data_IF_370747472891
#
_entry.id   IF_370747472891
#
_cell.length_a   1.000
_cell.length_b   1.000
_cell.length_c   1.000
_cell.angle_alpha   90.00
_cell.angle_beta   90.00
_cell.angle_gamma   90.00
#
_symmetry.space_group_name_H-M   'P 1'
#
loop_
_entity.id
_entity.type
_entity.pdbx_description
1 polymer ?
#
# COMPACT_ATOMS: atom_id res chain seq x y z
N UNK A 1 16.92 2.36 -5.42
CA UNK A 1 16.09 3.07 -5.69
C UNK A 1 14.72 3.06 -5.38
N UNK A 2 14.11 4.03 -4.73
CA UNK A 2 13.00 4.21 -4.27
C UNK A 2 11.54 4.12 -5.13
N UNK A 3 10.51 3.04 -4.73
CA UNK A 3 9.33 2.70 -5.15
C UNK A 3 8.08 2.68 -4.37
N UNK A 4 6.88 3.86 -5.32
CA UNK A 4 5.88 4.24 -4.49
C UNK A 4 4.67 3.90 -5.42
N UNK A 5 3.56 2.89 -4.46
CA UNK A 5 2.53 2.50 -4.79
C UNK A 5 1.47 2.99 -4.45
N UNK A 6 0.22 2.97 -5.29
CA UNK A 6 -0.91 3.75 -4.96
C UNK A 6 -1.64 4.24 -5.91
N UNK A 7 -2.68 4.94 -6.12
CA UNK A 7 -2.84 6.03 -7.58
C UNK A 7 -2.98 7.64 -6.99
N UNK A 8 -2.97 7.99 -8.34
CA UNK A 8 -2.87 9.73 -8.15
C UNK A 8 -3.92 10.49 -7.07
N UNK A 9 -4.80 10.26 -7.31
CA UNK A 9 -6.04 10.59 -6.42
C UNK A 9 -6.34 10.38 -5.59
N UNK A 10 -5.30 10.48 -4.21
CA UNK A 10 -5.07 10.35 -2.90
C UNK A 10 -4.70 11.15 -1.80
N UNK A 11 -5.03 11.89 -1.16
CA UNK A 11 -4.66 12.48 -0.07
C UNK A 11 -3.55 12.51 0.46
N UNK A 12 -2.92 11.35 0.76
CA UNK A 12 -2.21 10.41 1.61
C UNK A 12 -1.22 10.46 0.44
N UNK A 13 -1.50 10.09 -1.16
CA UNK A 13 -0.46 9.84 -1.86
C UNK A 13 0.32 11.75 -2.63
N UNK A 14 -0.85 11.83 -2.68
CA UNK A 14 0.15 13.85 -2.82
C UNK A 14 0.74 14.43 -1.80
N UNK A 15 0.78 14.24 -0.32
CA UNK A 15 1.41 14.10 0.56
C UNK A 15 2.79 13.59 0.46
N UNK A 16 2.91 12.39 -0.19
CA UNK A 16 3.94 11.79 -0.55
C UNK A 16 4.77 12.04 -1.27
N UNK A 17 4.42 12.41 -2.85
CA UNK A 17 5.28 12.54 -3.93
C UNK A 17 5.64 14.26 -3.32
N UNK A 18 4.59 15.04 -3.00
CA UNK A 18 5.13 16.30 -2.22
C UNK A 18 6.56 16.26 -1.77
N UNK A 19 6.18 16.05 -0.26
CA UNK A 19 7.56 15.24 0.47
C UNK A 19 9.10 14.87 -0.23
N UNK A 20 8.62 13.75 -1.45
CA UNK A 20 9.56 13.48 -1.65
C UNK A 20 10.43 14.22 -3.01
N UNK A 21 9.04 14.67 -3.78
CA UNK A 21 9.78 15.48 -4.57
C UNK A 21 10.85 17.37 -3.97
N UNK A 22 10.38 17.38 -2.50
CA UNK A 22 10.58 18.60 -1.71
C UNK A 22 12.20 17.90 -1.07
N UNK A 23 12.17 16.68 -1.10
CA UNK A 23 13.91 16.00 -0.73
C UNK A 23 14.98 16.28 -1.24
N UNK A 24 14.23 16.22 -3.19
CA UNK A 24 15.09 15.80 -4.21
C UNK A 24 15.19 14.48 -4.02
N UNK A 25 14.11 13.50 -3.76
CA UNK A 25 14.40 12.09 -3.76
C UNK A 25 13.83 11.41 -5.39
N UNK A 26 14.37 11.04 -6.19
CA UNK A 26 13.74 9.99 -7.38
C UNK A 26 13.35 8.86 -6.59
N UNK A 27 12.14 8.84 -7.33
CA UNK A 27 10.81 7.55 -6.90
C UNK A 27 10.02 6.79 -7.98
N UNK A 28 10.51 5.72 -8.63
CA UNK A 28 9.07 5.26 -9.37
C UNK A 28 8.04 5.50 -8.74
N UNK A 29 6.92 5.16 -9.83
CA UNK A 29 5.39 5.69 -9.30
C UNK A 29 4.69 4.05 -9.43
N UNK A 30 4.42 3.38 -9.04
CA UNK A 30 3.26 2.23 -9.63
C UNK A 30 1.97 2.38 -9.65
N UNK A 31 1.04 2.97 -10.34
CA UNK A 31 -0.04 3.37 -10.16
C UNK A 31 -1.00 1.97 -10.55
N UNK A 32 -2.08 1.63 -9.30
CA UNK A 32 -2.78 0.44 -9.28
C UNK A 32 -4.03 0.61 -10.20
N UNK A 33 -4.42 1.57 -10.74
CA UNK A 33 -5.33 1.73 -11.52
C UNK A 33 -5.23 1.35 -12.87
N UNK A 34 -3.38 1.73 -13.24
CA UNK A 34 -3.29 1.26 -14.56
C UNK A 34 -2.42 0.02 -14.87
N UNK A 35 -1.87 -0.22 -13.88
CA UNK A 35 -0.51 -1.49 -13.69
C UNK A 35 -1.42 -2.98 -12.67
N UNK A 36 -2.47 -2.58 -11.88
CA UNK A 36 -2.83 -3.84 -11.03
C UNK A 36 -1.72 -4.11 -10.03
N UNK A 37 -1.45 -4.99 -9.22
CA UNK A 37 -0.36 -5.26 -8.31
C UNK A 37 -0.54 -6.87 -8.40
N UNK A 38 0.67 -7.53 -8.62
CA UNK A 38 1.31 -8.88 -8.31
C UNK A 38 1.43 -9.14 -6.97
N UNK A 39 1.01 -10.73 -7.26
CA UNK A 39 0.83 -11.37 -5.99
C UNK A 39 2.24 -11.54 -5.19
N UNK A 40 2.95 -11.22 -5.67
CA UNK A 40 4.71 -11.60 -5.21
C UNK A 40 4.77 -10.37 -4.65
N UNK A 41 4.68 -9.43 -5.19
CA UNK A 41 4.61 -7.91 -4.50
C UNK A 41 3.90 -7.72 -3.13
N UNK A 42 2.92 -8.20 -3.51
CA UNK A 42 1.74 -8.03 -2.03
C UNK A 42 2.36 -9.17 -1.04
N UNK A 43 2.58 -10.61 -1.30
CA UNK A 43 3.20 -11.09 -0.53
C UNK A 43 4.23 -10.49 0.36
N UNK A 44 5.16 -10.07 -0.22
CA UNK A 44 6.75 -9.38 0.26
C UNK A 44 5.99 -8.27 1.12
N UNK A 45 4.85 -7.58 0.95
CA UNK A 45 4.71 -6.76 1.47
C UNK A 45 3.77 -7.52 3.18
N UNK A 46 3.04 -8.50 3.07
CA UNK A 46 2.24 -9.01 4.05
C UNK A 46 3.74 -9.69 5.19
N UNK A 47 4.45 -10.40 4.27
CA UNK A 47 5.60 -11.21 5.05
C UNK A 47 6.78 -10.04 5.82
N UNK A 48 6.68 -8.66 5.12
CA UNK A 48 7.48 -7.96 5.65
C UNK A 48 6.50 -7.03 7.16
N UNK A 49 5.59 -6.52 6.60
CA UNK A 49 4.37 -5.77 7.18
C UNK A 49 3.90 -6.18 8.15
N UNK A 50 3.24 -7.22 7.89
CA UNK A 50 2.43 -8.10 8.56
C UNK A 50 0.80 -7.49 7.96
N UNK A 51 -0.53 -8.24 7.66
CA UNK A 51 -1.56 -7.86 7.57
C UNK A 51 -2.18 -6.68 7.87
N UNK A 52 -1.88 -6.51 9.29
CA UNK A 52 -2.81 -4.77 10.07
C UNK A 52 -2.40 -3.91 9.40
N UNK A 53 -1.41 -3.83 8.72
CA UNK A 53 -0.44 -2.61 8.06
C UNK A 53 -1.10 -2.23 6.27
N UNK A 54 -0.56 -3.59 5.89
CA UNK A 54 -1.34 -3.64 4.45
C UNK A 54 -2.44 -3.83 4.19
N UNK A 55 -3.79 -4.13 5.15
CA UNK A 55 -4.99 -4.10 4.86
C UNK A 55 -5.72 -3.02 5.18
N UNK A 56 -6.44 -1.90 4.50
CA UNK A 56 -6.88 -1.14 4.88
C UNK A 56 -8.51 -1.15 5.35
N UNK A 57 -8.43 -1.42 6.69
CA UNK A 57 -9.76 -2.20 7.14
C UNK A 57 -10.45 -0.92 7.68
N UNK A 58 -9.75 0.61 7.63
CA UNK A 58 -10.38 2.12 7.88
C UNK A 58 -10.89 2.30 6.53
N UNK A 59 -10.69 1.61 5.35
CA UNK A 59 -11.03 1.95 3.94
C UNK A 59 -12.78 2.17 3.60
N UNK A 60 -13.70 2.63 2.81
CA UNK A 60 -14.77 2.24 1.97
C UNK A 60 -14.78 0.93 1.32
N UNK A 61 -13.77 0.34 1.27
CA UNK A 61 -14.22 -0.38 -0.09
C UNK A 61 -14.35 -1.80 1.09
N UNK A 62 -13.43 -1.66 2.79
CA UNK A 62 -13.21 -2.82 3.27
C UNK A 62 -14.93 -2.82 4.10
N UNK A 63 -15.32 -1.32 4.46
CA UNK A 63 -16.25 -1.68 5.06
C UNK A 63 -17.53 -1.79 4.45
N UNK A 64 -17.77 -1.82 3.58
CA UNK A 64 -18.65 -2.31 2.27
C UNK A 64 -18.99 -3.44 1.90
N UNK A 65 -17.80 -4.46 2.06
CA UNK A 65 -18.11 -6.16 2.29
C UNK A 65 -19.01 -6.15 3.73
N UNK A 66 -19.60 -7.56 3.07
CA UNK A 66 -19.86 -8.37 3.88
C UNK A 66 -19.52 -8.57 4.99
N UNK A 67 -20.21 -9.35 6.37
CA UNK A 67 -19.20 -9.75 7.15
C UNK A 67 -18.46 -11.28 6.84
N UNK A 68 -19.41 -12.14 6.07
CA UNK A 68 -18.89 -13.20 5.20
C UNK A 68 -17.83 -13.03 4.44
N UNK A 69 -17.99 -12.03 3.64
CA UNK A 69 -16.38 -11.71 2.46
C UNK A 69 -15.12 -11.12 3.55
N UNK A 70 -15.69 -10.18 4.64
CA UNK A 70 -14.86 -10.17 5.37
C UNK A 70 -13.94 -10.99 6.00
N UNK A 71 -14.96 -12.00 6.85
CA UNK A 71 -14.45 -13.08 7.11
C UNK A 71 -13.24 -14.34 6.29
N UNK A 72 -13.74 -14.15 4.84
CA UNK A 72 -12.90 -15.08 3.85
C UNK A 72 -11.89 -14.37 3.38
N UNK A 73 -11.98 -13.02 3.20
CA UNK A 73 -10.46 -12.25 3.37
C UNK A 73 -9.63 -12.23 4.28
N UNK A 74 -9.89 -12.77 5.48
CA UNK A 74 -8.86 -12.96 6.52
C UNK A 74 -9.12 -14.71 7.00
N UNK A 75 -9.50 -15.55 6.38
CA UNK A 75 -9.52 -16.91 6.62
C UNK A 75 -8.35 -17.27 6.16
N UNK A 76 -7.41 -16.82 5.10
CA UNK A 76 -5.79 -17.33 5.26
C UNK A 76 -4.83 -15.74 4.45
N UNK A 77 -3.76 -16.71 4.12
CA UNK A 77 -3.21 -15.54 3.48
C UNK A 77 -3.39 -15.51 2.08
N UNK A 78 -3.73 -16.36 1.21
CA UNK A 78 -3.49 -16.88 0.10
C UNK A 78 -4.90 -16.30 0.07
N UNK A 79 -6.00 -16.11 0.28
CA UNK A 79 -7.32 -15.26 0.50
C UNK A 79 -7.27 -13.87 0.41
N UNK A 80 -6.31 -13.21 1.47
CA UNK A 80 -6.31 -11.67 1.37
C UNK A 80 -5.09 -11.32 0.21
N UNK A 81 -4.21 -12.27 -0.33
CA UNK A 81 -3.47 -11.78 -1.39
C UNK A 81 -4.54 -11.76 -2.32
N UNK A 82 -5.48 -12.47 -2.94
CA UNK A 82 -6.05 -12.71 -3.84
C UNK A 82 -7.37 -11.20 -3.79
N UNK A 83 -7.55 -11.35 -2.26
CA UNK A 83 -8.63 -9.90 -1.88
C UNK A 83 -8.06 -8.60 -2.80
N UNK A 84 -6.70 -8.30 -2.03
CA UNK A 84 -5.55 -7.45 -1.97
C UNK A 84 -5.36 -6.85 -3.54
N UNK A 85 -4.98 -8.22 -4.25
CA UNK A 85 -4.65 -8.36 -5.94
C UNK A 85 -5.82 -7.68 -6.79
N UNK A 86 -7.11 -8.08 -6.67
CA UNK A 86 -8.67 -8.20 -6.99
C UNK A 86 -9.05 -6.94 -7.10
N UNK A 87 -8.83 -6.55 -5.14
CA UNK A 87 -9.72 -4.81 -4.94
C UNK A 87 -7.88 -4.10 -4.53
N UNK A 88 -7.68 -3.59 -5.59
CA UNK A 88 -6.02 -2.74 -4.93
C UNK A 88 -6.74 -1.26 -3.92
N UNK A 89 -7.54 -0.92 -3.78
CA UNK A 89 -8.38 -0.26 -3.10
C UNK A 89 -8.47 -1.03 -1.10
N UNK A 90 -8.33 -1.70 -1.12
CA UNK A 90 -8.35 -2.86 0.11
C UNK A 90 -6.83 -2.54 0.71
N UNK A 91 -5.63 -2.23 0.00
CA UNK A 91 -4.30 -1.63 0.09
C UNK A 91 -4.39 -0.75 0.58
N UNK A 92 -3.56 -0.13 2.22
CA UNK A 92 -3.17 0.73 2.70
C UNK A 92 -2.06 1.59 1.65
N UNK A 93 -2.71 3.05 1.35
CA UNK A 93 -1.27 4.14 1.06
C UNK A 93 -1.18 5.37 0.97
N UNK A 94 0.20 5.51 0.80
CA UNK A 94 1.04 4.61 -0.03
C UNK A 94 1.40 3.80 0.57
N UNK A 95 2.40 2.84 -0.15
CA UNK A 95 3.38 1.87 0.23
C UNK A 95 4.61 2.51 -0.46
N UNK A 96 5.48 2.89 0.34
CA UNK A 96 6.89 3.46 -0.06
C UNK A 96 7.89 2.29 -0.16
N UNK A 97 8.26 1.80 -1.30
CA UNK A 97 9.77 0.63 -1.35
C UNK A 97 11.03 1.54 -0.90
N UNK A 98 12.03 1.27 0.54
CA UNK A 98 12.99 2.38 0.35
C UNK A 98 14.20 1.00 0.17
N UNK A 99 15.60 1.07 0.36
CA UNK A 99 17.00 0.28 0.69
C UNK A 99 16.52 -0.57 2.35
N UNK A 100 16.22 0.25 3.32
CA UNK A 100 15.66 -0.73 4.29
C UNK A 100 14.46 -1.69 4.32
N UNK A 101 13.32 -1.34 3.67
CA UNK A 101 12.26 -1.90 3.85
C UNK A 101 11.11 -1.23 3.34
N UNK A 102 10.12 -1.33 4.03
CA UNK A 102 8.42 -0.43 3.77
C UNK A 102 8.16 0.53 4.61
N UNK A 103 7.81 1.67 4.25
CA UNK A 103 6.92 2.22 4.87
C UNK A 103 5.28 2.62 4.41
N UNK A 104 4.40 1.79 5.28
CA UNK A 104 3.19 1.80 5.17
C UNK A 104 2.15 2.72 5.36
N UNK A 105 1.37 3.81 4.33
CA UNK A 105 0.82 5.34 4.84
C UNK A 105 1.76 6.69 4.66
N UNK A 106 1.08 7.31 4.74
CA UNK A 106 2.14 8.53 4.68
C UNK A 106 2.28 8.66 6.22
N UNK A 107 3.84 8.86 6.29
CA UNK A 107 4.32 9.40 7.68
C UNK A 107 5.63 10.47 7.37
N UNK A 108 5.32 11.23 7.66
CA UNK A 108 6.94 12.29 6.88
C UNK A 108 7.83 12.26 8.30
N UNK A 109 8.09 11.77 9.11
CA UNK A 109 9.24 11.93 10.22
C UNK A 109 9.92 10.69 9.28
N UNK A 110 9.20 9.32 8.89
CA UNK A 110 9.86 7.94 8.32
C UNK A 110 10.39 8.52 7.23
N UNK A 111 9.56 9.53 6.01
CA UNK A 111 10.41 10.10 4.72
C UNK A 111 11.15 11.12 4.64
N UNK A 112 11.45 12.08 5.81
CA UNK A 112 12.57 12.76 6.25
C UNK A 112 13.80 11.87 6.19
N UNK A 113 13.61 10.97 7.03
CA UNK A 113 14.71 9.96 7.27
C UNK A 113 15.35 9.41 6.46
N UNK A 114 14.77 9.25 5.02
CA UNK A 114 15.42 8.80 3.58
C UNK A 114 16.88 9.59 3.39
N UNK A 115 17.00 10.51 3.88
CA UNK A 115 17.92 11.41 3.61
C UNK A 115 19.08 11.13 4.52
#
# INVERSE_FOLDING_TARGET
MLKIYGIKNCNSMKKAFDLLNELGLSYEFHDYKKQGIDTTTVKQWLDTCGQDQILNKKGTTWRKLSEAEQQQVLANEDNLIQALITHTSLIKRPVLQTAQGFVVGFDEAAYRNLK
#
